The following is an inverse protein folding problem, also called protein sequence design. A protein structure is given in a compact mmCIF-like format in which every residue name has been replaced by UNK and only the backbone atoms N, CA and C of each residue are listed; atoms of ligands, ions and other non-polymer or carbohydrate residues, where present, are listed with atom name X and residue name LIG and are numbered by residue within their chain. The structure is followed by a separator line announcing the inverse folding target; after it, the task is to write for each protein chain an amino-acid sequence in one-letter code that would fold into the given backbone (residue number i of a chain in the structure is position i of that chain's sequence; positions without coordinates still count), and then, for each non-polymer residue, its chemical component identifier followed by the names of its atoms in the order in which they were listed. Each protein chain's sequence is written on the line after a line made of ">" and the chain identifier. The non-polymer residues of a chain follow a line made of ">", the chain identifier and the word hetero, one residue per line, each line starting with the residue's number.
data_IF_089153236350
#
_entry.id   IF_089153236350
#
_cell.length_a   1.000
_cell.length_b   1.000
_cell.length_c   1.000
_cell.angle_alpha   90.00
_cell.angle_beta   90.00
_cell.angle_gamma   90.00
#
_symmetry.space_group_name_H-M   'P 1'
#
loop_
_entity.id
_entity.type
_entity.pdbx_description
1 polymer ?
#
# COMPACT_ATOMS: atom_id res chain seq x y z
N UNK A 1 34.35 17.00 14.27
CA UNK A 1 34.44 15.90 14.26
C UNK A 1 33.74 14.49 14.28
N UNK A 2 33.57 13.75 13.25
CA UNK A 2 32.27 13.31 13.08
C UNK A 2 32.02 11.99 14.07
N UNK A 3 31.01 12.30 14.83
CA UNK A 3 30.22 10.93 15.59
C UNK A 3 30.18 9.90 15.06
N UNK A 4 30.83 9.05 14.91
CA UNK A 4 30.68 7.77 14.20
C UNK A 4 29.72 6.95 15.35
N UNK A 5 28.39 6.48 15.04
CA UNK A 5 27.94 5.69 15.51
C UNK A 5 28.28 4.04 16.22
N UNK A 6 28.41 3.85 17.30
CA UNK A 6 28.84 2.82 17.39
C UNK A 6 28.24 1.51 16.71
N UNK A 7 29.27 0.45 16.57
CA UNK A 7 28.26 -0.88 16.13
C UNK A 7 27.05 -1.18 16.72
N UNK A 8 27.10 -1.56 18.01
CA UNK A 8 25.75 -1.38 18.85
C UNK A 8 24.60 -0.44 18.86
N UNK A 9 25.09 0.44 18.40
CA UNK A 9 24.04 1.85 18.19
C UNK A 9 23.15 1.83 17.30
N UNK A 10 24.29 1.44 16.01
CA UNK A 10 23.80 1.38 14.75
C UNK A 10 22.58 -0.02 14.68
N UNK A 11 22.78 -0.96 15.44
CA UNK A 11 22.25 -2.20 15.75
C UNK A 11 20.71 -1.74 16.44
N UNK A 12 21.09 -1.04 17.45
CA UNK A 12 19.71 -1.02 18.25
C UNK A 12 18.78 -0.01 17.02
N UNK A 13 18.93 0.56 16.66
CA UNK A 13 18.25 1.88 15.75
C UNK A 13 17.51 1.08 15.11
N UNK A 14 18.95 0.09 14.05
CA UNK A 14 18.23 -0.73 13.10
C UNK A 14 16.95 -1.80 13.50
N UNK A 15 16.80 -2.59 14.71
CA UNK A 15 16.02 -3.18 15.40
C UNK A 15 14.80 -2.31 15.74
N UNK A 16 14.63 -1.30 16.06
CA UNK A 16 13.69 0.10 16.59
C UNK A 16 13.10 0.06 15.21
N UNK A 17 13.79 0.30 13.96
CA UNK A 17 13.09 0.77 12.91
C UNK A 17 12.18 -0.47 11.83
N UNK A 18 12.54 -1.78 12.34
CA UNK A 18 12.24 -2.95 11.94
C UNK A 18 11.02 -3.21 12.49
N UNK A 19 10.92 -3.01 14.28
CA UNK A 19 9.67 -3.27 14.60
C UNK A 19 8.72 -1.94 14.61
N UNK A 20 9.44 -1.05 14.41
CA UNK A 20 7.66 0.08 14.21
C UNK A 20 7.80 -0.60 12.53
N UNK A 21 8.59 -0.53 11.32
CA UNK A 21 7.69 -0.92 10.39
C UNK A 21 6.45 -2.74 10.31
N UNK A 22 6.92 -3.30 11.39
CA UNK A 22 6.38 -4.50 11.70
C UNK A 22 5.19 -3.91 12.56
N UNK A 23 4.76 -3.19 13.33
CA UNK A 23 3.73 -2.85 14.28
C UNK A 23 2.67 -1.55 13.00
N UNK A 24 3.48 -1.41 12.03
CA UNK A 24 2.67 -0.33 11.21
C UNK A 24 1.98 -1.78 10.17
N UNK A 25 2.60 -1.97 9.78
CA UNK A 25 2.25 -3.25 8.69
C UNK A 25 0.99 -3.97 9.46
N UNK A 26 1.09 -4.21 10.36
CA UNK A 26 0.11 -5.37 11.36
C UNK A 26 -1.11 -4.22 11.12
N UNK A 27 -0.87 -2.64 11.59
CA UNK A 27 -2.27 -1.95 11.93
C UNK A 27 -2.85 -1.77 10.22
N UNK A 28 -2.24 -1.67 9.50
CA UNK A 28 -2.85 -1.52 7.52
C UNK A 28 -3.24 -2.75 8.01
N UNK A 29 -2.54 -4.29 8.13
CA UNK A 29 -3.80 -5.52 7.92
C UNK A 29 -5.05 -5.64 8.63
N UNK A 30 -4.87 -4.84 9.82
CA UNK A 30 -6.29 -4.87 10.72
C UNK A 30 -7.35 -3.66 9.75
N UNK A 31 -6.92 -3.19 9.48
CA UNK A 31 -7.63 -2.24 8.86
C UNK A 31 -8.38 -2.89 7.60
N UNK A 32 -7.88 -2.93 7.05
CA UNK A 32 -7.49 -3.72 5.35
C UNK A 32 -8.69 -5.00 5.90
N UNK A 33 -8.48 -6.03 6.63
CA UNK A 33 -9.20 -6.91 7.13
C UNK A 33 -10.79 -6.46 7.56
N UNK A 34 -11.07 -5.24 8.20
CA UNK A 34 -12.21 -4.57 8.22
C UNK A 34 -12.92 -4.27 7.23
N UNK A 35 -11.59 -3.33 6.26
CA UNK A 35 -12.58 -2.69 5.19
C UNK A 35 -12.94 -3.27 3.56
N UNK A 36 -12.25 -4.43 3.77
CA UNK A 36 -12.63 -5.82 2.88
C UNK A 36 -13.49 -6.53 2.87
N UNK A 37 -14.23 -7.23 2.14
CA UNK A 37 -14.75 -8.22 1.92
C UNK A 37 -13.49 -9.24 2.24
N UNK A 38 -13.80 -10.87 2.37
CA UNK A 38 -12.62 -11.90 2.15
C UNK A 38 -11.89 -12.23 1.04
N UNK A 39 -13.23 -12.17 0.01
CA UNK A 39 -12.31 -12.66 -1.33
C UNK A 39 -11.52 -11.58 -1.81
N UNK A 40 -11.84 -10.50 -1.50
CA UNK A 40 -11.26 -9.07 -1.33
C UNK A 40 -9.86 -8.85 -1.07
N UNK A 41 -9.68 -9.37 0.18
CA UNK A 41 -8.48 -9.53 0.93
C UNK A 41 -7.55 -10.17 1.16
N UNK A 42 -7.94 -11.69 0.60
CA UNK A 42 -7.39 -12.43 0.20
C UNK A 42 -6.23 -12.30 -0.92
N UNK A 43 -6.87 -11.21 -1.86
CA UNK A 43 -6.02 -11.11 -3.27
C UNK A 43 -6.00 -10.14 -3.04
N UNK A 44 -5.82 -9.12 -2.29
CA UNK A 44 -4.67 -7.92 -2.28
C UNK A 44 -3.76 -8.52 -1.49
N UNK A 45 -3.67 -9.65 -0.60
CA UNK A 45 -2.49 -10.12 -0.18
C UNK A 45 -1.53 -11.12 -0.69
N UNK A 46 -2.43 -11.79 -2.15
CA UNK A 46 -1.65 -12.42 -3.34
C UNK A 46 -0.81 -11.32 -3.85
N UNK A 47 -1.79 -10.14 -4.44
CA UNK A 47 -0.85 -8.54 -4.79
C UNK A 47 0.13 -8.19 -4.24
N UNK A 48 0.48 -8.32 -3.09
CA UNK A 48 1.73 -7.94 -1.90
C UNK A 48 2.54 -8.89 -2.47
N UNK A 49 2.00 -9.97 -2.31
CA UNK A 49 3.48 -10.63 -2.45
C UNK A 49 4.06 -10.83 -4.05
N UNK A 50 3.29 -10.35 -4.96
CA UNK A 50 3.23 -10.36 -6.37
C UNK A 50 4.34 -8.74 -6.54
N UNK A 51 3.57 -8.34 -6.28
CA UNK A 51 3.88 -6.92 -6.14
C UNK A 51 3.97 -5.77 -5.60
N UNK A 52 4.72 -5.25 -4.62
CA UNK A 52 4.31 -4.59 -2.67
C UNK A 52 4.08 -2.99 -3.13
N UNK A 53 4.66 -2.22 -4.82
CA UNK A 53 4.18 -1.06 -5.30
C UNK A 53 2.81 -1.21 -5.70
N UNK A 54 2.54 -2.29 -6.57
CA UNK A 54 0.68 -1.68 -6.87
C UNK A 54 0.14 -2.20 -6.11
N UNK A 55 0.10 -2.43 -4.75
CA UNK A 55 -0.07 -3.26 -3.17
C UNK A 55 -0.33 -1.93 -2.77
N UNK A 56 0.96 -0.78 -2.33
CA UNK A 56 0.81 0.61 -1.56
C UNK A 56 -0.02 1.34 -2.00
N UNK A 57 0.08 1.75 -3.57
CA UNK A 57 -1.00 2.26 -4.37
C UNK A 57 -2.40 1.79 -3.69
N UNK A 58 -2.97 0.71 -4.50
CA UNK A 58 -3.94 0.18 -3.77
C UNK A 58 -4.29 0.10 -2.30
N UNK A 59 -3.77 0.15 -1.44
CA UNK A 59 -4.10 0.66 0.24
C UNK A 59 -4.46 1.56 0.26
N UNK A 60 -3.95 3.10 0.22
CA UNK A 60 -4.69 4.24 -0.24
C UNK A 60 -5.89 4.50 -0.73
N UNK A 61 -6.19 4.00 -1.87
CA UNK A 61 -7.05 4.04 -3.16
C UNK A 61 -8.43 3.22 -2.21
N UNK A 62 -7.99 2.02 -1.50
CA UNK A 62 -8.74 1.24 -0.80
C UNK A 62 -9.56 2.19 0.75
N UNK A 63 -8.37 2.59 1.42
CA UNK A 63 -8.98 3.58 2.36
C UNK A 63 -10.16 4.68 2.30
N UNK A 64 -9.86 5.05 0.77
CA UNK A 64 -10.36 6.43 0.12
C UNK A 64 -11.69 6.11 0.38
N UNK A 65 -11.88 5.06 -0.75
CA UNK A 65 -13.29 3.93 -1.34
C UNK A 65 -14.01 3.74 -0.17
N UNK A 66 -13.67 3.29 1.21
CA UNK A 66 -14.35 2.99 2.75
C UNK A 66 -14.64 4.33 2.99
N UNK A 67 -13.70 5.28 3.07
CA UNK A 67 -14.02 6.59 3.53
C UNK A 67 -15.52 7.21 3.20
N UNK A 68 -15.18 6.83 1.40
CA UNK A 68 -16.46 7.69 0.47
C UNK A 68 -18.03 7.15 1.00
N UNK A 69 -17.51 5.47 1.02
CA UNK A 69 -18.91 4.60 0.60
C UNK A 69 -19.35 4.21 2.05
N UNK A 70 -18.48 4.25 3.39
CA UNK A 70 -18.98 3.53 4.56
C UNK A 70 -19.28 1.97 4.37
N UNK A 71 -18.98 1.43 3.44
CA UNK A 71 -19.29 0.00 3.40
C UNK A 71 -17.93 -0.95 3.02
N UNK A 72 -17.88 -2.39 3.21
CA UNK A 72 -17.16 -3.01 2.86
C UNK A 72 -16.51 -3.45 1.45
N UNK A 73 -15.19 -3.17 1.32
CA UNK A 73 -15.49 -3.13 -0.84
C UNK A 73 -15.13 -4.36 -1.05
N UNK A 74 -16.02 -4.50 -2.06
CA UNK A 74 -15.78 -6.11 -3.04
C UNK A 74 -14.31 -6.70 -3.65
N UNK A 75 -14.57 -7.57 -3.50
CA UNK A 75 -13.46 -7.91 -5.30
C UNK A 75 -13.48 -7.12 -5.68
N UNK A 76 -14.28 -7.16 -7.06
CA UNK A 76 -14.77 -6.38 -7.95
C UNK A 76 -14.42 -4.58 -7.78
N UNK A 77 -14.84 -3.87 -6.40
CA UNK A 77 -14.13 -3.01 -6.72
C UNK A 77 -12.73 -2.87 -6.57
N UNK A 78 -12.36 -4.30 -5.88
CA UNK A 78 -10.90 -3.59 -5.32
C UNK A 78 -10.13 -3.89 -7.19
N UNK A 79 -10.30 -4.78 -7.84
CA UNK A 79 -9.80 -5.61 -9.23
C UNK A 79 -9.98 -4.14 -9.98
N UNK A 80 -10.88 -3.36 -9.93
CA UNK A 80 -11.15 -1.97 -10.79
C UNK A 80 -9.83 -1.29 -10.22
N UNK A 81 -9.73 -0.90 -8.88
CA UNK A 81 -8.73 -0.03 -8.34
C UNK A 81 -7.27 -0.79 -8.89
N UNK A 82 -7.31 -2.00 -8.75
CA UNK A 82 -5.33 -2.21 -9.06
C UNK A 82 -5.44 -2.52 -10.49
N UNK A 83 -6.35 -2.75 -11.75
CA UNK A 83 -6.50 -2.55 -12.91
C UNK A 83 -6.45 -1.29 -13.40
N UNK A 84 -6.55 -0.16 -12.96
CA UNK A 84 -6.29 1.62 -13.22
C UNK A 84 -4.90 1.72 -12.59
N UNK A 85 -3.97 1.09 -11.09
CA UNK A 85 -3.10 1.02 -10.62
C UNK A 85 -2.11 0.57 -11.85
N UNK A 86 -2.36 -0.04 -12.53
CA UNK A 86 -0.84 -1.12 -13.68
C UNK A 86 -1.23 -0.46 -14.96
N UNK A 87 -2.16 0.21 -15.34
CA UNK A 87 -2.38 0.94 -16.72
C UNK A 87 -1.79 2.29 -16.15
N UNK A 88 -0.13 2.16 -16.81
CA UNK A 88 0.46 3.40 -17.05
C UNK A 88 -0.04 4.11 -18.04
N UNK A 89 -0.14 5.33 -17.57
CA UNK A 89 -0.72 6.53 -18.41
C UNK A 89 0.06 6.80 -19.52
N UNK A 90 0.23 6.05 -20.58
CA UNK A 90 0.64 6.78 -22.09
C UNK A 90 0.15 7.98 -22.40
N UNK A 91 0.38 8.93 -21.34
CA UNK A 91 0.17 10.10 -21.86
C UNK A 91 0.37 10.73 -23.55
N UNK A 92 -0.19 10.36 -24.81
CA UNK A 92 -0.02 11.12 -25.40
C UNK A 92 -0.10 12.44 -25.34
N UNK A 93 0.73 13.20 -24.63
CA UNK A 93 0.82 14.71 -24.36
C UNK A 93 0.08 14.95 -26.64
N UNK A 94 -0.65 15.51 -26.86
CA UNK A 94 -0.77 16.52 -27.51
C UNK A 94 -0.88 17.67 -27.35
N UNK A 95 0.11 18.15 -27.71
CA UNK A 95 0.21 19.90 -27.88
C UNK A 95 -0.17 20.14 -29.01
N UNK A 96 -1.59 20.68 -29.17
CA UNK A 96 -1.81 21.49 -29.77
C UNK A 96 -1.60 22.84 -29.90
N UNK A 97 -0.86 23.41 -30.74
CA UNK A 97 -0.27 25.15 -30.73
C UNK A 97 -1.23 25.71 -31.46
N UNK A 98 -2.54 26.54 -31.22
CA UNK A 98 -2.65 27.55 -31.46
C UNK A 98 -1.30 29.09 -31.96
#
# INVERSE_FOLDING_TARGET
>A
MEGASTPHEEMRKRLEEAQKAQQADAQIKIVLARILEQPAYDRLMNVRISNQEVYAKAVNGLVYMYKKTGRKITERELLTLLSASVERKTGTIEIRRK
#
